data_IF_746855416801
#
_entry.id   IF_746855416801
#
_cell.length_a   1.000
_cell.length_b   1.000
_cell.length_c   1.000
_cell.angle_alpha   90.00
_cell.angle_beta   90.00
_cell.angle_gamma   90.00
#
_symmetry.space_group_name_H-M   'P 1'
#
loop_
_entity.id
_entity.type
_entity.pdbx_description
1 polymer ?
#
# COMPACT_ATOMS: atom_id res chain seq x y z
N UNK A 1 -13.63 14.05 -45.37
CA UNK A 1 -13.14 14.36 -46.72
C UNK A 1 -12.26 13.17 -47.13
N UNK A 2 -12.11 12.57 -47.61
CA UNK A 2 -11.80 11.68 -48.76
C UNK A 2 -10.27 11.91 -48.73
N UNK A 3 -9.86 10.40 -48.67
CA UNK A 3 -8.30 10.03 -49.14
C UNK A 3 -8.93 8.39 -49.86
N UNK A 4 -9.43 8.36 -50.55
CA UNK A 4 -8.92 6.93 -51.80
C UNK A 4 -9.17 7.46 -52.85
N UNK A 5 -8.15 7.68 -53.62
CA UNK A 5 -7.63 7.72 -54.98
C UNK A 5 -7.16 6.23 -55.57
N UNK A 6 -7.94 5.38 -56.20
CA UNK A 6 -7.68 3.96 -56.95
C UNK A 6 -7.03 4.52 -57.69
N UNK A 7 -5.42 3.58 -57.95
CA UNK A 7 -5.01 3.70 -59.32
C UNK A 7 -5.35 2.69 -59.70
N UNK A 8 -5.85 2.60 -61.31
CA UNK A 8 -6.04 1.42 -62.03
C UNK A 8 -5.30 1.17 -62.78
N UNK A 9 -4.08 0.85 -62.60
CA UNK A 9 -3.20 -0.12 -63.63
C UNK A 9 -2.04 -0.64 -62.50
N UNK A 10 -2.83 -2.38 -62.17
CA UNK A 10 -1.86 -3.84 -61.97
C UNK A 10 -2.85 -4.58 -61.97
N UNK A 11 -3.12 -5.30 -62.93
CA UNK A 11 -4.51 -6.77 -62.33
C UNK A 11 -3.41 -7.84 -62.01
N UNK A 12 -2.14 -8.08 -61.36
CA UNK A 12 -1.32 -8.98 -60.95
C UNK A 12 -0.52 -8.78 -59.91
N UNK A 13 -1.07 -8.33 -58.88
CA UNK A 13 -0.09 -7.89 -57.48
C UNK A 13 -0.74 -9.17 -56.57
N UNK A 14 -0.96 -10.39 -56.54
CA UNK A 14 -0.84 -11.28 -55.37
C UNK A 14 0.22 -11.09 -54.63
N UNK A 15 0.05 -10.91 -53.22
CA UNK A 15 0.71 -10.83 -52.05
C UNK A 15 1.11 -12.17 -51.55
N UNK A 16 1.96 -12.68 -51.86
CA UNK A 16 2.49 -13.54 -50.75
C UNK A 16 2.53 -13.15 -49.72
N UNK A 17 2.14 -13.79 -48.76
CA UNK A 17 2.15 -13.66 -47.11
C UNK A 17 2.70 -14.72 -46.91
N UNK A 18 4.38 -14.66 -47.04
CA UNK A 18 5.27 -15.85 -46.26
C UNK A 18 4.52 -15.82 -44.98
N UNK A 19 4.01 -16.97 -44.57
CA UNK A 19 4.19 -17.70 -43.15
C UNK A 19 5.28 -17.97 -42.60
N UNK A 20 5.97 -17.28 -42.35
CA UNK A 20 7.53 -17.80 -41.71
C UNK A 20 6.67 -18.53 -40.01
N UNK A 21 7.04 -19.28 -39.54
CA UNK A 21 6.54 -19.42 -38.14
C UNK A 21 7.18 -18.69 -36.99
N UNK A 22 7.10 -17.89 -36.49
CA UNK A 22 7.64 -17.56 -35.27
C UNK A 22 8.63 -18.16 -34.46
N UNK A 23 9.82 -18.34 -35.01
CA UNK A 23 11.36 -18.99 -34.02
C UNK A 23 10.66 -18.80 -32.53
N UNK A 24 10.60 -20.41 -32.31
CA UNK A 24 10.57 -20.66 -30.81
C UNK A 24 12.17 -20.79 -30.00
N UNK A 25 12.62 -19.54 -29.37
CA UNK A 25 13.73 -20.35 -28.25
C UNK A 25 13.33 -20.59 -27.42
N UNK A 26 13.63 -22.31 -27.57
CA UNK A 26 13.56 -23.16 -25.62
C UNK A 26 14.77 -23.00 -25.40
N UNK A 27 14.15 -22.73 -24.47
CA UNK A 27 15.33 -22.09 -23.36
C UNK A 27 15.65 -23.70 -22.47
N UNK A 28 16.34 -23.61 -22.17
CA UNK A 28 16.12 -25.38 -21.26
C UNK A 28 15.88 -25.66 -19.78
N UNK A 29 15.35 -26.65 -20.19
CA UNK A 29 14.75 -27.26 -18.69
C UNK A 29 15.23 -28.06 -18.26
N UNK A 30 15.97 -28.03 -16.85
CA UNK A 30 16.40 -29.05 -15.19
C UNK A 30 16.71 -28.28 -14.78
N UNK A 31 15.74 -28.09 -13.41
CA UNK A 31 16.10 -28.28 -12.00
C UNK A 31 14.88 -27.88 -11.70
N UNK A 32 13.89 -29.09 -11.09
CA UNK A 32 13.22 -29.41 -9.86
C UNK A 32 12.21 -28.14 -9.58
N UNK A 33 11.39 -28.27 -10.16
CA UNK A 33 9.47 -28.27 -9.61
C UNK A 33 9.64 -27.68 -8.26
N UNK A 34 9.10 -26.68 -8.48
CA UNK A 34 7.97 -26.05 -6.76
C UNK A 34 7.01 -25.65 -7.51
N UNK A 35 5.58 -25.76 -7.40
CA UNK A 35 3.94 -25.82 -8.19
C UNK A 35 3.82 -23.89 -8.76
N UNK A 36 2.99 -24.05 -9.65
CA UNK A 36 2.12 -23.31 -10.04
C UNK A 36 0.78 -23.71 -9.01
N UNK A 37 0.82 -23.01 -8.17
CA UNK A 37 -0.52 -22.72 -6.96
C UNK A 37 0.08 -22.68 -5.52
N UNK A 38 0.55 -21.38 -5.31
CA UNK A 38 -0.01 -20.61 -4.45
C UNK A 38 -0.75 -19.08 -4.76
N UNK A 39 -1.71 -19.53 -4.89
CA UNK A 39 -2.47 -17.73 -4.50
C UNK A 39 -2.05 -17.28 -3.23
N UNK A 40 -1.19 -16.47 -3.33
CA UNK A 40 -1.24 -15.18 -1.88
C UNK A 40 -2.47 -14.92 -1.89
N UNK A 41 -3.10 -15.77 -0.91
CA UNK A 41 -4.26 -14.67 -0.18
C UNK A 41 -3.59 -13.50 -0.37
N UNK A 42 -4.11 -12.86 -1.64
CA UNK A 42 -4.20 -11.34 -1.43
C UNK A 42 -5.20 -11.20 0.10
N UNK A 43 -4.30 -10.80 1.18
CA UNK A 43 -4.75 -10.01 2.24
C UNK A 43 -5.11 -9.12 1.82
N UNK A 44 -6.78 -8.76 2.42
CA UNK A 44 -7.43 -8.11 2.11
C UNK A 44 -7.13 -6.48 2.03
N UNK A 45 -5.77 -6.08 2.57
CA UNK A 45 -5.10 -4.84 2.58
C UNK A 45 -4.72 -4.26 0.81
N UNK A 46 -3.87 -5.55 0.28
CA UNK A 46 -4.00 -5.25 -1.28
C UNK A 46 -4.68 -4.75 -2.00
N UNK A 47 -5.72 -5.32 -2.16
CA UNK A 47 -7.23 -5.19 -2.85
C UNK A 47 -7.20 -3.91 -2.83
N UNK A 48 -6.96 -2.95 -1.65
CA UNK A 48 -7.29 -1.58 -1.86
C UNK A 48 -6.41 -0.28 -1.99
N UNK A 49 -5.05 -1.07 -2.08
CA UNK A 49 -3.99 -0.04 -1.94
C UNK A 49 -3.97 0.13 -3.76
N UNK A 50 -4.83 0.51 -4.95
CA UNK A 50 -3.99 0.81 -6.09
C UNK A 50 -2.95 1.71 -6.22
N UNK A 51 -1.98 1.73 -6.96
CA UNK A 51 -0.75 2.41 -7.00
C UNK A 51 -1.14 3.96 -6.91
N UNK A 52 -2.45 4.25 -7.58
CA UNK A 52 -2.80 5.65 -7.69
C UNK A 52 -3.25 6.41 -6.31
N UNK A 53 -3.88 5.53 -5.06
CA UNK A 53 -4.21 6.24 -4.00
C UNK A 53 -2.74 6.48 -2.87
N UNK A 54 -2.08 4.86 -3.61
CA UNK A 54 -0.66 5.30 -3.00
C UNK A 54 0.26 6.60 -3.49
N UNK A 55 0.24 7.39 -4.41
CA UNK A 55 0.73 8.84 -5.21
C UNK A 55 -0.30 9.69 -4.91
N UNK A 56 -1.33 9.42 -4.93
CA UNK A 56 -1.90 10.80 -4.07
C UNK A 56 -1.83 11.08 -3.11
N UNK A 57 -2.28 9.92 -1.89
CA UNK A 57 -1.52 10.29 -0.69
C UNK A 57 -0.22 10.69 -0.26
N UNK A 58 0.41 9.97 -0.93
CA UNK A 58 2.37 10.75 -1.32
C UNK A 58 1.98 12.45 -1.47
N UNK A 59 1.38 12.73 -2.48
CA UNK A 59 1.47 13.93 -2.84
C UNK A 59 0.67 15.04 -1.93
N UNK A 60 0.03 14.79 -0.53
CA UNK A 60 -0.43 15.24 0.64
C UNK A 60 1.08 16.34 1.01
N UNK A 61 0.85 17.58 0.87
CA UNK A 61 1.77 18.34 1.65
C UNK A 61 1.93 18.22 3.25
N UNK A 62 3.06 18.37 3.60
CA UNK A 62 3.32 18.33 5.51
C UNK A 62 2.67 19.68 5.88
N UNK A 63 1.74 19.77 6.29
CA UNK A 63 0.86 21.32 6.92
C UNK A 63 0.33 20.40 7.86
N UNK A 64 0.77 21.33 8.61
CA UNK A 64 -0.24 21.24 10.98
C UNK A 64 -1.97 21.21 10.45
N UNK A 65 -2.90 21.83 9.49
CA UNK A 65 -4.09 21.20 9.00
C UNK A 65 -4.49 21.66 7.61
N UNK A 66 -5.58 21.61 7.30
CA UNK A 66 -6.31 21.64 5.88
C UNK A 66 -7.38 21.96 6.20
N UNK A 67 -7.62 23.34 5.26
CA UNK A 67 -9.36 23.75 5.15
C UNK A 67 -9.87 23.34 3.98
N UNK A 68 -11.42 23.19 4.84
CA UNK A 68 -12.49 22.19 3.53
C UNK A 68 -12.35 22.53 2.33
N UNK A 69 -11.90 23.65 1.53
CA UNK A 69 -11.70 24.25 0.76
C UNK A 69 -10.08 23.69 -0.10
N UNK A 70 -9.18 23.45 0.55
CA UNK A 70 -8.03 22.98 0.15
C UNK A 70 -8.04 21.79 0.00
N UNK A 71 -8.84 20.48 1.19
CA UNK A 71 -9.13 19.54 1.21
C UNK A 71 -10.18 18.77 -0.34
N UNK A 72 -11.24 19.85 -0.54
CA UNK A 72 -12.53 19.54 -1.66
C UNK A 72 -11.33 19.72 -2.89
N UNK A 73 -10.70 20.47 -2.79
CA UNK A 73 -9.96 21.20 -4.46
C UNK A 73 -8.96 19.59 -4.72
N UNK A 74 -8.39 19.22 -3.44
CA UNK A 74 -7.30 18.17 -3.56
C UNK A 74 -7.84 16.93 -4.04
N UNK A 75 -9.25 16.64 -3.53
CA UNK A 75 -10.08 15.45 -3.75
C UNK A 75 -10.53 15.50 -5.13
N UNK A 76 -11.05 16.81 -6.09
CA UNK A 76 -11.63 17.13 -6.74
C UNK A 76 -13.30 17.22 -6.41
N UNK A 77 -13.44 17.14 -5.01
CA UNK A 77 -15.17 17.51 -4.64
C UNK A 77 -15.36 18.57 -4.28
N UNK A 78 -16.75 18.42 -4.13
CA UNK A 78 -17.79 20.20 -3.65
C UNK A 78 -17.67 20.07 -2.13
N UNK A 79 -17.61 21.05 -1.38
CA UNK A 79 -17.25 20.96 -0.29
C UNK A 79 -17.82 20.72 0.77
N UNK A 80 -19.87 20.51 0.34
CA UNK A 80 -20.78 20.08 0.97
C UNK A 80 -20.84 18.50 0.86
N UNK A 81 -20.10 17.58 -0.39
CA UNK A 81 -19.75 16.25 -0.22
C UNK A 81 -18.50 15.80 0.95
N UNK A 82 -17.72 16.75 1.46
CA UNK A 82 -17.05 16.89 2.56
C UNK A 82 -17.87 16.45 3.56
N UNK A 83 -18.75 17.43 3.78
CA UNK A 83 -19.69 17.92 5.21
C UNK A 83 -20.52 16.65 4.97
N UNK A 84 -21.31 16.13 4.43
CA UNK A 84 -21.32 14.91 4.21
C UNK A 84 -21.14 13.35 4.65
N UNK A 85 -20.00 13.92 4.18
CA UNK A 85 -19.12 12.52 4.07
C UNK A 85 -18.46 12.41 5.89
N UNK A 86 -18.29 14.07 6.58
CA UNK A 86 -18.47 13.97 8.16
C UNK A 86 -19.46 13.22 8.60
N UNK A 87 -20.46 13.53 8.13
CA UNK A 87 -21.70 12.89 9.09
C UNK A 87 -21.92 11.03 9.28
N UNK A 88 -21.00 10.87 7.56
CA UNK A 88 -21.75 9.14 7.55
C UNK A 88 -20.63 8.62 8.11
N UNK A 89 -19.68 8.95 8.09
CA UNK A 89 -18.01 8.31 8.29
C UNK A 89 -17.36 8.82 9.39
N UNK A 90 -17.55 8.49 11.19
CA UNK A 90 -16.73 8.27 11.95
C UNK A 90 -15.59 8.35 12.01
N UNK A 91 -14.73 7.74 11.02
CA UNK A 91 -13.46 8.28 11.35
C UNK A 91 -12.79 10.12 10.88
N UNK A 92 -13.90 10.55 10.09
CA UNK A 92 -13.50 11.79 9.49
C UNK A 92 -14.25 12.90 10.39
N UNK A 93 -13.45 12.92 11.68
CA UNK A 93 -13.83 14.18 12.57
C UNK A 93 -12.91 15.15 12.53
N UNK A 94 -12.99 16.46 11.69
CA UNK A 94 -12.53 17.57 11.86
C UNK A 94 -12.50 18.15 12.81
N UNK A 95 -11.40 18.96 13.23
CA UNK A 95 -11.60 19.81 14.23
C UNK A 95 -11.88 21.27 14.00
N UNK A 96 -12.72 21.51 15.15
CA UNK A 96 -13.51 22.73 15.19
C UNK A 96 -12.33 23.82 15.38
N UNK A 97 -11.96 24.65 14.66
CA UNK A 97 -10.83 25.80 15.40
C UNK A 97 -11.45 27.18 16.06
N UNK A 98 -11.38 28.15 16.68
CA UNK A 98 -11.66 29.04 17.29
C UNK A 98 -12.97 30.21 16.58
N UNK A 99 -12.81 30.11 15.15
CA UNK A 99 -13.34 30.93 14.47
C UNK A 99 -14.57 30.13 13.74
N UNK A 100 -14.56 29.03 14.33
CA UNK A 100 -15.46 27.98 13.58
C UNK A 100 -15.44 27.23 12.29
N UNK A 101 -14.47 27.48 11.67
CA UNK A 101 -13.65 26.88 10.39
C UNK A 101 -13.31 25.16 11.10
N UNK A 102 -14.01 24.63 9.79
CA UNK A 102 -13.00 23.04 10.14
C UNK A 102 -11.49 22.79 9.67
N UNK A 103 -10.77 22.85 10.34
CA UNK A 103 -9.44 22.07 9.84
C UNK A 103 -9.14 20.38 10.31
N UNK A 104 -8.73 19.89 8.75
CA UNK A 104 -8.41 18.55 8.38
C UNK A 104 -7.29 18.54 8.93
N UNK A 105 -6.60 17.55 9.47
CA UNK A 105 -4.93 16.84 9.54
C UNK A 105 -4.76 16.06 8.49
N UNK A 106 -3.47 15.67 8.35
CA UNK A 106 -2.81 15.13 7.33
C UNK A 106 -4.06 13.58 6.97
N UNK A 107 -3.70 13.17 8.30
CA UNK A 107 -5.29 11.62 8.37
C UNK A 107 -6.22 12.11 7.99
N UNK A 108 -7.26 12.63 8.77
CA UNK A 108 -8.51 13.45 7.89
C UNK A 108 -8.17 13.74 6.68
N UNK A 109 -7.30 14.21 6.13
CA UNK A 109 -7.10 14.06 4.30
C UNK A 109 -6.62 13.03 3.75
N UNK A 110 -6.03 11.78 4.47
CA UNK A 110 -5.99 10.71 3.96
C UNK A 110 -7.27 9.37 3.82
N UNK A 111 -7.70 9.70 4.84
CA UNK A 111 -9.11 8.99 5.13
C UNK A 111 -9.87 9.26 3.97
N UNK A 112 -10.11 10.65 3.51
CA UNK A 112 -11.10 11.50 2.80
C UNK A 112 -10.73 10.83 1.30
N UNK A 113 -9.25 10.88 1.01
CA UNK A 113 -9.04 10.14 -0.24
C UNK A 113 -9.28 8.54 -0.18
N UNK A 114 -9.01 7.52 0.78
CA UNK A 114 -10.07 6.28 0.93
C UNK A 114 -11.54 6.15 0.75
N UNK A 115 -12.21 7.06 1.12
CA UNK A 115 -13.29 7.37 1.24
C UNK A 115 -13.55 7.47 0.12
N UNK A 116 -13.37 8.45 -0.78
CA UNK A 116 -13.52 9.04 -2.58
C UNK A 116 -13.01 7.48 -2.99
N UNK A 117 -12.01 6.92 -3.30
CA UNK A 117 -11.61 5.76 -3.63
C UNK A 117 -12.89 4.60 -3.53
N UNK A 118 -13.28 4.40 -2.26
CA UNK A 118 -14.45 3.28 -1.94
C UNK A 118 -15.53 3.83 -2.66
N UNK A 119 -16.26 4.77 -3.03
CA UNK A 119 -17.31 5.40 -3.36
C UNK A 119 -17.04 5.92 -4.83
N UNK A 120 -16.21 6.73 -5.20
CA UNK A 120 -16.12 6.89 -6.83
C UNK A 120 -15.38 5.78 -7.80
N UNK A 121 -14.14 5.10 -6.81
CA UNK A 121 -13.94 4.03 -7.82
C UNK A 121 -14.39 2.49 -8.04
N UNK A 122 -14.21 2.24 -6.63
CA UNK A 122 -14.52 0.76 -6.34
C UNK A 122 -16.35 0.62 -6.39
N UNK A 123 -16.99 1.99 -6.49
CA UNK A 123 -18.69 2.04 -6.38
C UNK A 123 -19.26 1.51 -5.73
N UNK A 124 -18.84 1.18 -4.29
CA UNK A 124 -19.37 0.75 -2.58
C UNK A 124 -20.49 1.44 -2.35
N UNK A 125 -21.70 1.28 -1.82
CA UNK A 125 -22.37 2.40 -1.31
C UNK A 125 -21.68 2.89 -0.26
N UNK A 126 -22.57 3.62 0.60
CA UNK A 126 -21.97 4.43 1.62
C UNK A 126 -22.09 3.35 3.00
N UNK A 127 -23.13 2.24 3.11
CA UNK A 127 -23.09 1.72 4.18
C UNK A 127 -22.17 0.39 4.02
N UNK A 128 -21.41 0.58 2.71
CA UNK A 128 -20.62 -0.55 2.02
C UNK A 128 -19.06 -0.01 2.34
N UNK A 129 -19.18 1.35 1.75
CA UNK A 129 -17.47 1.89 2.31
C UNK A 129 -17.81 1.91 3.69
N UNK A 130 -18.49 2.15 4.68
CA UNK A 130 -18.48 2.98 6.39
C UNK A 130 -18.02 1.16 6.96
N UNK A 131 -18.23 0.29 6.36
CA UNK A 131 -18.18 -1.17 7.01
C UNK A 131 -16.27 -1.47 6.34
N UNK A 132 -16.61 -0.86 5.44
CA UNK A 132 -15.14 -1.69 4.43
C UNK A 132 -13.76 -0.58 5.28
N UNK A 133 -14.26 0.64 5.91
CA UNK A 133 -13.49 1.63 6.60
C UNK A 133 -13.37 1.34 8.17
N UNK A 134 -13.95 0.26 8.64
CA UNK A 134 -14.56 -0.36 10.19
C UNK A 134 -13.35 -1.39 10.27
N UNK A 135 -13.67 -2.33 8.67
CA UNK A 135 -13.09 -3.55 8.76
C UNK A 135 -11.27 -3.16 8.64
N UNK A 136 -10.96 -1.95 7.84
CA UNK A 136 -9.44 -2.04 7.66
C UNK A 136 -8.67 -1.49 8.52
N UNK A 137 -9.74 -0.50 9.71
CA UNK A 137 -9.10 0.32 11.08
C UNK A 137 -8.94 -0.95 12.03
N UNK A 138 -9.29 -2.13 11.92
CA UNK A 138 -9.61 -3.48 12.99
C UNK A 138 -7.97 -4.13 12.07
N UNK A 139 -7.77 -3.86 11.15
CA UNK A 139 -6.53 -4.93 10.52
C UNK A 139 -5.35 -4.25 10.80
N UNK A 140 -5.32 -3.24 10.62
CA UNK A 140 -4.44 -2.17 10.49
C UNK A 140 -3.88 -1.89 12.46
N UNK A 141 -4.67 -2.39 12.87
CA UNK A 141 -4.65 -2.31 14.43
C UNK A 141 -4.10 -3.61 14.79
N UNK A 142 -4.68 -4.72 14.13
CA UNK A 142 -3.90 -6.24 14.12
C UNK A 142 -2.67 -6.05 13.84
N UNK A 143 -2.30 -5.39 12.83
CA UNK A 143 -0.68 -5.43 12.20
C UNK A 143 -0.03 -4.63 13.09
N UNK A 144 -0.30 -3.57 13.26
CA UNK A 144 0.85 -2.50 14.37
C UNK A 144 0.58 -3.51 15.53
N UNK A 145 -0.30 -4.37 16.53
CA UNK A 145 0.08 -4.78 17.73
C UNK A 145 1.22 -6.21 17.01
N UNK A 146 0.62 -6.89 15.62
CA UNK A 146 1.93 -8.22 15.50
C UNK A 146 3.55 -6.96 15.32
N UNK A 147 3.69 -6.20 14.85
CA UNK A 147 4.93 -5.81 14.81
C UNK A 147 5.66 -5.26 16.03
N UNK A 148 4.62 -4.73 16.72
CA UNK A 148 5.41 -4.33 18.28
C UNK A 148 5.50 -5.23 19.56
N UNK A 149 4.85 -6.57 19.13
CA UNK A 149 4.97 -7.65 19.74
C UNK A 149 6.79 -8.33 19.09
N UNK A 150 6.87 -8.37 17.91
CA UNK A 150 7.79 -8.64 16.89
C UNK A 150 9.10 -7.63 17.03
N UNK A 151 8.80 -6.61 17.76
CA UNK A 151 9.80 -5.17 18.37
C UNK A 151 10.27 -5.95 19.24
N UNK A 152 9.14 -6.08 20.42
CA UNK A 152 9.49 -6.76 21.62
C UNK A 152 10.57 -7.73 22.02
N UNK A 153 10.09 -9.22 20.85
CA UNK A 153 10.70 -9.95 20.77
C UNK A 153 12.21 -9.45 20.57
N UNK A 154 12.90 -9.26 19.72
CA UNK A 154 13.95 -8.79 19.07
C UNK A 154 14.68 -8.40 20.07
N UNK A 155 13.93 -6.48 20.82
CA UNK A 155 14.65 -6.66 22.09
C UNK A 155 15.15 -7.17 22.93
N UNK A 156 14.68 -8.24 23.61
CA UNK A 156 14.75 -9.53 24.37
C UNK A 156 15.53 -10.20 23.95
N UNK A 157 16.17 -10.58 22.68
CA UNK A 157 16.68 -11.31 21.74
C UNK A 157 18.26 -10.59 22.15
N UNK A 158 18.29 -9.08 21.69
CA UNK A 158 19.87 -8.64 21.83
C UNK A 158 19.71 -8.63 23.22
N UNK A 159 19.01 -7.92 24.13
CA UNK A 159 19.65 -8.16 25.76
C UNK A 159 20.08 -9.53 26.72
N UNK A 160 19.14 -10.52 25.85
CA UNK A 160 20.29 -12.09 26.26
C UNK A 160 20.78 -12.39 25.43
N UNK A 161 21.48 -11.56 24.22
CA UNK A 161 22.73 -11.81 23.68
C UNK A 161 23.99 -11.12 24.58
N UNK A 162 23.44 -9.98 24.96
CA UNK A 162 24.41 -9.52 25.62
C UNK A 162 24.99 -10.12 27.14
N UNK A 163 24.00 -10.37 27.54
CA UNK A 163 23.92 -11.36 28.72
C UNK A 163 24.88 -12.54 28.82
N UNK A 164 24.91 -13.34 27.66
CA UNK A 164 25.21 -14.12 27.67
C UNK A 164 27.00 -13.75 26.87
N UNK A 165 27.13 -12.94 26.30
CA UNK A 165 28.45 -11.96 26.13
C UNK A 165 29.15 -11.76 28.03
N UNK A 166 28.49 -11.07 28.39
CA UNK A 166 28.81 -11.17 29.88
C UNK A 166 29.28 -12.21 30.74
N UNK A 167 28.63 -13.19 30.37
CA UNK A 167 28.62 -14.54 31.08
C UNK A 167 30.04 -15.18 30.43
N UNK A 168 30.24 -15.39 29.24
CA UNK A 168 31.40 -15.41 29.00
C UNK A 168 32.52 -15.01 29.06
N UNK A 169 33.21 -13.56 29.25
CA UNK A 169 33.55 -13.10 29.65
C UNK A 169 33.95 -13.38 31.63
N UNK A 170 32.69 -13.16 31.75
CA UNK A 170 33.72 -14.21 33.15
C UNK A 170 33.56 -15.24 33.42
N UNK A 171 32.85 -16.39 32.80
CA UNK A 171 34.62 -17.43 32.50
C UNK A 171 35.74 -17.18 32.36
N UNK A 172 35.50 -16.74 31.40
CA UNK A 172 37.59 -16.40 30.93
C UNK A 172 38.10 -16.08 31.96
N UNK A 173 37.48 -14.62 32.38
CA UNK A 173 38.69 -14.29 33.68
C UNK A 173 38.45 -15.36 35.05
N UNK A 174 37.54 -15.95 35.07
CA UNK A 174 37.57 -17.15 36.45
C UNK A 174 38.50 -18.44 36.00
N UNK A 175 38.85 -18.92 34.42
CA UNK A 175 39.45 -19.07 33.91
C UNK A 175 41.23 -19.08 33.72
N UNK A 176 41.23 -17.72 33.75
CA UNK A 176 42.78 -17.47 33.68
C UNK A 176 43.03 -16.89 35.69
N UNK A 177 42.13 -17.04 36.51
CA UNK A 177 42.35 -16.83 37.57
C UNK A 177 43.40 -17.94 38.22
N UNK A 178 43.01 -19.41 37.75
CA UNK A 178 43.16 -20.83 38.11
C UNK A 178 44.25 -21.41 37.31
N UNK A 179 44.24 -20.46 36.26
CA UNK A 179 45.46 -21.00 35.42
C UNK A 179 46.81 -20.50 36.06
N UNK A 180 46.89 -19.45 36.69
CA UNK A 180 48.13 -18.75 37.42
C UNK A 180 48.76 -18.88 38.72
N UNK A 181 47.50 -19.42 39.15
CA UNK A 181 47.74 -20.62 40.85
C UNK A 181 48.37 -22.01 40.92
N UNK A 182 48.93 -22.64 39.65
CA UNK A 182 49.06 -23.98 39.26
C UNK A 182 50.58 -23.89 38.65
#
# INVERSE_FOLDING_TARGET
MDFFRFDKKNPEAFIEFNLAPPVVEEEPIDTIQKPLTESEPLSLPAALCDDQLLNEIQSIPDKMGFKIGDVADMLSVKQYVLRYWESEFDILKPKKAGNNQRLYTKKDVENAFLIRKLLHRDRFSIEGARSAMKNLKSFVRKENKKELELKQAFHRIENFHQDLEDIALQIRRVRQLFKLHA
#
